data_IF_311525120124
#
_entry.id   IF_311525120124
#
_cell.length_a   1.000
_cell.length_b   1.000
_cell.length_c   1.000
_cell.angle_alpha   90.00
_cell.angle_beta   90.00
_cell.angle_gamma   90.00
#
_symmetry.space_group_name_H-M   'P 1'
#
loop_
_entity.id
_entity.type
_entity.pdbx_description
1 polymer ?
#
# COMPACT_ATOMS: atom_id res chain seq x y z
N UNK A 1 35.71 13.68 43.37
CA UNK A 1 34.41 13.33 42.63
C UNK A 1 33.54 14.51 42.11
N UNK A 2 33.09 14.73 41.28
CA UNK A 2 32.56 13.42 40.31
C UNK A 2 32.27 13.03 38.75
N UNK A 3 32.99 13.43 37.91
CA UNK A 3 33.51 13.45 36.54
C UNK A 3 32.70 12.24 35.64
N UNK A 4 33.20 10.96 36.15
CA UNK A 4 32.98 9.66 35.96
C UNK A 4 31.01 9.32 36.12
N UNK A 5 30.38 9.84 37.19
CA UNK A 5 29.16 9.78 37.08
C UNK A 5 28.28 10.53 36.36
N UNK A 6 28.72 12.21 35.92
CA UNK A 6 27.88 12.79 35.26
C UNK A 6 28.59 12.55 33.55
N UNK A 7 29.61 11.89 33.10
CA UNK A 7 29.70 10.79 31.65
C UNK A 7 28.73 9.75 31.74
N UNK A 8 28.73 9.19 32.89
CA UNK A 8 27.66 7.93 32.80
C UNK A 8 26.58 8.09 32.49
N UNK A 9 25.99 9.03 33.71
CA UNK A 9 24.34 9.83 33.20
C UNK A 9 23.99 10.14 31.80
N UNK A 10 24.95 10.60 31.25
CA UNK A 10 24.59 11.38 29.78
C UNK A 10 24.71 10.55 28.91
N UNK A 11 25.25 9.02 29.21
CA UNK A 11 25.29 7.55 27.91
C UNK A 11 24.31 6.55 28.62
N UNK A 12 22.93 6.69 29.57
CA UNK A 12 22.03 6.46 29.60
C UNK A 12 20.98 7.15 29.21
N UNK A 13 20.98 8.17 29.51
CA UNK A 13 19.58 9.35 28.92
C UNK A 13 19.87 9.24 27.10
N UNK A 14 20.82 9.10 26.29
CA UNK A 14 21.22 9.24 24.90
C UNK A 14 20.58 7.33 24.34
N UNK A 15 20.44 6.54 25.36
CA UNK A 15 20.39 5.27 25.12
C UNK A 15 18.64 5.20 24.74
N UNK A 16 17.63 5.69 25.14
CA UNK A 16 16.61 5.45 25.95
C UNK A 16 15.75 6.62 24.78
N UNK A 17 16.39 7.77 23.93
CA UNK A 17 15.57 8.20 23.12
C UNK A 17 15.90 7.78 21.68
N UNK A 18 16.28 6.51 21.19
CA UNK A 18 16.65 6.30 20.16
C UNK A 18 15.85 4.56 19.86
N UNK A 19 14.63 4.64 20.36
CA UNK A 19 13.92 3.34 19.73
C UNK A 19 13.13 4.11 18.93
N UNK A 20 13.85 4.30 17.93
CA UNK A 20 12.49 4.42 16.28
C UNK A 20 12.40 3.19 16.27
N UNK A 21 11.06 2.96 16.41
CA UNK A 21 10.33 2.12 16.01
C UNK A 21 10.58 1.48 14.54
N UNK A 22 10.94 1.00 14.27
CA UNK A 22 11.40 0.54 12.27
C UNK A 22 9.77 -0.53 12.30
N UNK A 23 8.81 0.06 12.33
CA UNK A 23 7.43 -0.83 11.59
C UNK A 23 7.95 -0.93 10.21
N UNK A 24 7.92 -3.08 10.00
CA UNK A 24 8.37 -3.22 9.34
C UNK A 24 7.47 -2.58 7.85
N UNK A 25 8.23 -1.87 6.88
CA UNK A 25 7.47 -1.19 5.95
C UNK A 25 7.27 -2.70 5.01
N UNK A 26 6.17 -3.01 4.76
CA UNK A 26 6.20 -4.11 3.29
C UNK A 26 7.16 -2.98 2.17
N UNK A 27 7.81 -3.43 1.56
CA UNK A 27 8.41 -3.07 0.89
C UNK A 27 7.36 -3.59 -0.58
N UNK A 28 6.96 -2.75 -1.70
CA UNK A 28 6.59 -3.00 -2.61
C UNK A 28 7.35 -4.05 -3.56
N UNK A 29 6.72 -4.86 -3.59
CA UNK A 29 6.73 -6.11 -4.66
C UNK A 29 7.06 -5.55 -5.57
N UNK A 30 6.08 -4.92 -6.23
CA UNK A 30 5.77 -4.39 -7.42
C UNK A 30 6.45 -2.62 -7.81
N UNK A 31 7.02 -2.08 -8.90
CA UNK A 31 6.97 -0.87 -8.86
C UNK A 31 5.47 -0.14 -8.92
N UNK A 32 5.37 1.08 -8.34
CA UNK A 32 4.08 2.18 -7.92
C UNK A 32 3.66 1.86 -9.30
N UNK A 33 2.11 1.37 -9.51
CA UNK A 33 1.08 1.26 -10.37
C UNK A 33 0.74 2.75 -11.20
N UNK A 34 1.26 2.69 -12.58
CA UNK A 34 0.94 4.04 -13.23
C UNK A 34 -0.95 4.38 -12.85
N UNK A 35 -1.22 5.73 -12.66
CA UNK A 35 -2.58 6.05 -12.31
C UNK A 35 -3.18 5.75 -11.69
N UNK A 36 -2.25 5.78 -10.18
CA UNK A 36 -2.82 5.25 -8.88
C UNK A 36 -2.48 6.14 -8.31
N UNK A 37 -2.88 7.76 -7.44
CA UNK A 37 -3.03 8.60 -6.17
C UNK A 37 -2.16 7.77 -5.36
N UNK A 38 -1.02 8.23 -4.96
CA UNK A 38 0.03 7.43 -3.93
C UNK A 38 -0.60 7.70 -2.45
N UNK A 39 -1.59 8.62 -2.36
CA UNK A 39 -2.50 8.94 -1.14
C UNK A 39 -3.64 8.27 -0.96
N UNK A 40 -4.23 7.69 -2.32
CA UNK A 40 -5.49 6.73 -2.42
C UNK A 40 -5.02 5.43 -3.24
N UNK A 41 -4.66 4.39 -2.37
CA UNK A 41 -3.78 3.09 -3.31
C UNK A 41 -4.96 2.77 -3.90
N UNK A 42 -6.14 2.38 -3.15
CA UNK A 42 -7.31 1.65 -3.47
C UNK A 42 -7.99 2.00 -4.65
N UNK A 43 -7.64 3.19 -5.46
CA UNK A 43 -8.46 3.91 -6.34
C UNK A 43 -7.82 4.49 -7.43
N UNK A 44 -8.23 3.96 -8.43
CA UNK A 44 -7.89 3.66 -9.93
C UNK A 44 -8.38 5.14 -11.00
N UNK A 45 -7.52 5.85 -11.15
CA UNK A 45 -8.20 7.25 -12.37
C UNK A 45 -8.53 6.49 -13.68
N UNK A 46 -7.63 5.71 -14.20
CA UNK A 46 -7.46 5.67 -15.51
C UNK A 46 -7.46 4.04 -15.98
N UNK A 47 -7.90 3.71 -17.10
CA UNK A 47 -7.60 2.48 -17.07
C UNK A 47 -6.78 2.23 -18.28
N UNK A 48 -5.82 1.55 -17.89
CA UNK A 48 -4.25 1.17 -18.63
C UNK A 48 -4.60 1.23 -20.07
N UNK A 49 -6.02 0.82 -20.96
CA UNK A 49 -5.59 1.19 -22.01
C UNK A 49 -6.59 2.14 -22.59
N UNK A 50 -6.94 3.12 -21.55
CA UNK A 50 -7.34 4.27 -22.51
C UNK A 50 -6.80 5.37 -22.37
N UNK A 51 -7.08 5.97 -23.68
CA UNK A 51 -6.37 7.04 -24.56
C UNK A 51 -6.16 8.56 -24.26
N UNK A 52 -6.11 8.63 -22.69
CA UNK A 52 -5.94 10.15 -21.83
C UNK A 52 -7.22 9.89 -21.46
N UNK A 53 -8.41 9.58 -21.28
CA UNK A 53 -9.65 9.64 -20.93
C UNK A 53 -9.59 8.80 -19.15
N UNK A 54 -10.31 10.00 -18.41
CA UNK A 54 -10.30 9.15 -17.17
C UNK A 54 -11.64 8.47 -16.71
N UNK A 55 -11.70 7.36 -15.68
CA UNK A 55 -13.12 6.43 -15.67
C UNK A 55 -13.97 6.62 -15.23
N UNK A 56 -14.06 8.06 -14.69
CA UNK A 56 -14.83 9.13 -14.46
C UNK A 56 -15.81 9.20 -15.80
N UNK A 57 -15.23 9.88 -17.30
CA UNK A 57 -15.91 10.03 -18.66
C UNK A 57 -16.03 8.86 -18.78
N UNK A 58 -16.01 7.51 -19.05
CA UNK A 58 -16.17 6.36 -19.51
C UNK A 58 -17.46 5.91 -19.31
N UNK A 59 -18.16 5.84 -20.61
CA UNK A 59 -20.00 5.22 -20.42
C UNK A 59 -19.81 4.07 -19.79
N UNK A 60 -20.42 4.04 -18.87
CA UNK A 60 -20.67 2.24 -18.36
C UNK A 60 -20.36 2.21 -16.89
N UNK A 61 -20.50 1.15 -16.46
CA UNK A 61 -20.18 0.64 -15.14
C UNK A 61 -18.94 -0.14 -15.13
N UNK A 62 -17.18 0.03 -14.82
CA UNK A 62 -16.08 0.21 -14.52
C UNK A 62 -15.48 -0.21 -13.06
N UNK A 63 -15.11 -1.48 -12.63
CA UNK A 63 -14.67 -1.43 -11.82
C UNK A 63 -13.50 -1.88 -12.22
N UNK A 64 -12.53 -1.30 -11.08
CA UNK A 64 -11.02 -1.26 -11.17
C UNK A 64 -10.40 -2.05 -10.20
N UNK A 65 -9.59 -3.31 -9.94
CA UNK A 65 -8.66 -3.47 -8.87
C UNK A 65 -7.60 -3.57 -8.88
N UNK A 66 -7.52 -2.55 -7.94
CA UNK A 66 -5.82 -2.02 -7.74
C UNK A 66 -5.04 -2.98 -7.23
N UNK A 67 -3.57 -2.94 -7.26
CA UNK A 67 -2.39 -3.32 -6.97
C UNK A 67 -2.46 -3.65 -5.33
N UNK A 68 -3.24 -2.92 -4.68
CA UNK A 68 -3.21 -2.55 -3.54
C UNK A 68 -4.28 -3.71 -3.15
N UNK A 69 -5.50 -3.55 -3.62
CA UNK A 69 -6.22 -4.81 -3.34
C UNK A 69 -6.08 -6.15 -3.45
N UNK A 70 -5.34 -6.18 -4.65
CA UNK A 70 -4.96 -7.86 -4.64
C UNK A 70 -3.66 -7.94 -3.84
N UNK A 71 -2.87 -7.25 -3.42
CA UNK A 71 -1.85 -7.39 -2.43
C UNK A 71 -2.81 -7.88 -0.95
N UNK A 72 -3.41 -6.72 -0.77
CA UNK A 72 -4.16 -7.04 0.72
C UNK A 72 -4.81 -8.00 0.72
N UNK A 73 -5.77 -8.53 -0.74
CA UNK A 73 -6.20 -9.94 -0.24
C UNK A 73 -5.58 -11.13 -0.54
N UNK A 74 -4.32 -11.33 -0.18
CA UNK A 74 -3.30 -12.12 -0.83
C UNK A 74 -3.61 -13.03 -1.98
N UNK A 75 -4.12 -11.92 -3.32
CA UNK A 75 -4.94 -12.97 -4.39
C UNK A 75 -3.89 -13.45 -5.10
N UNK A 76 -4.04 -14.96 -5.19
CA UNK A 76 -3.00 -15.49 -6.42
C UNK A 76 -3.56 -16.58 -7.22
N UNK A 77 -4.99 -16.34 -7.22
CA UNK A 77 -5.72 -16.73 -8.51
C UNK A 77 -6.80 -15.87 -9.10
N UNK A 78 -7.35 -15.74 -10.30
CA UNK A 78 -8.77 -15.01 -11.00
C UNK A 78 -9.60 -15.13 -10.18
N UNK A 79 -9.66 -16.56 -9.67
CA UNK A 79 -10.70 -16.44 -8.83
C UNK A 79 -11.38 -15.78 -7.68
N UNK A 80 -9.95 -15.49 -6.90
CA UNK A 80 -9.64 -14.93 -5.50
C UNK A 80 -9.72 -13.46 -5.64
N UNK A 81 -9.49 -12.60 -6.91
CA UNK A 81 -9.12 -11.52 -7.56
C UNK A 81 -10.85 -11.29 -7.42
N UNK A 82 -11.39 -11.89 -8.05
CA UNK A 82 -12.93 -11.55 -8.59
C UNK A 82 -13.88 -11.36 -7.43
N UNK A 83 -13.55 -12.25 -6.28
CA UNK A 83 -14.76 -12.42 -5.11
C UNK A 83 -14.98 -11.23 -4.87
N UNK A 84 -14.35 -9.75 -4.73
CA UNK A 84 -13.88 -8.28 -4.15
C UNK A 84 -15.12 -7.52 -5.21
N UNK A 85 -16.04 -8.15 -6.15
CA UNK A 85 -16.85 -7.65 -6.91
C UNK A 85 -17.90 -8.09 -6.88
N UNK A 86 -18.86 -7.18 -6.61
CA UNK A 86 -20.17 -7.63 -6.31
C UNK A 86 -21.23 -7.81 -7.57
N UNK A 87 -21.86 -9.24 -7.77
CA UNK A 87 -22.20 -10.00 -8.97
C UNK A 87 -21.67 -10.55 -9.92
N UNK A 88 -20.06 -10.64 -9.40
CA UNK A 88 -19.41 -11.59 -10.47
C UNK A 88 -19.62 -12.94 -10.47
N UNK A 89 -20.06 -13.72 -10.84
CA UNK A 89 -19.94 -15.38 -10.75
C UNK A 89 -18.60 -16.03 -11.67
N UNK A 90 -17.92 -17.12 -11.32
CA UNK A 90 -17.14 -17.94 -11.95
C UNK A 90 -17.45 -19.25 -12.39
N UNK A 91 -17.98 -19.61 -13.66
CA UNK A 91 -18.43 -21.11 -14.03
C UNK A 91 -16.70 -22.05 -13.74
N UNK A 92 -17.39 -23.46 -14.02
CA UNK A 92 -16.27 -24.36 -14.03
C UNK A 92 -15.80 -24.80 -15.12
#
# INVERSE_FOLDING_TARGET
MPTKLLRTIAIVTLCVSHAASAAPAKRPRHPPPPFVDPAAPYKADRLSFSRGETILNTPGQTTVLTRQVLDDMNATSLKDAMRSTAGVTIGR
#
